data_IF_784072854771
#
_entry.id   IF_784072854771
#
_cell.length_a   1.000
_cell.length_b   1.000
_cell.length_c   1.000
_cell.angle_alpha   90.00
_cell.angle_beta   90.00
_cell.angle_gamma   90.00
#
_symmetry.space_group_name_H-M   'P 1'
#
loop_
_entity.id
_entity.type
_entity.pdbx_description
1 polymer ?
#
# COMPACT_ATOMS: atom_id res chain seq x y z
N UNK A 1 32.58 -11.89 14.30
CA UNK A 1 32.59 -10.87 13.45
C UNK A 1 32.08 -9.32 13.42
N UNK A 2 32.11 -8.04 12.98
CA UNK A 2 30.99 -7.63 13.54
C UNK A 2 29.94 -7.24 12.69
N UNK A 3 28.46 -7.19 13.40
CA UNK A 3 27.25 -7.64 12.59
C UNK A 3 27.48 -6.42 11.27
N UNK A 4 27.08 -6.66 10.29
CA UNK A 4 27.21 -5.84 8.98
C UNK A 4 25.92 -5.06 8.99
N UNK A 5 24.61 -5.63 9.91
CA UNK A 5 23.68 -4.67 9.79
C UNK A 5 22.68 -4.19 10.95
N UNK A 6 22.90 -2.74 11.03
CA UNK A 6 22.21 -2.02 12.55
C UNK A 6 20.71 -2.69 12.12
N UNK A 7 20.20 -3.42 12.56
CA UNK A 7 19.13 -3.91 12.49
C UNK A 7 17.98 -3.39 13.85
N UNK A 8 16.84 -2.59 13.31
CA UNK A 8 15.53 -2.43 14.16
C UNK A 8 14.29 -2.50 13.59
N UNK A 9 13.52 -2.15 14.58
CA UNK A 9 11.89 -2.87 14.75
C UNK A 9 11.24 -1.42 14.45
N UNK A 10 10.53 -1.92 13.68
CA UNK A 10 9.06 -0.75 13.61
C UNK A 10 8.03 -0.67 14.62
N UNK A 11 8.18 0.02 15.22
CA UNK A 11 6.88 0.83 16.86
C UNK A 11 6.15 1.78 16.14
N UNK A 12 5.11 1.63 16.51
CA UNK A 12 3.96 2.72 16.06
C UNK A 12 3.61 3.46 17.72
N UNK A 13 3.51 4.96 17.58
CA UNK A 13 3.40 5.44 18.84
C UNK A 13 1.63 5.27 18.62
N UNK A 14 0.84 5.93 19.50
CA UNK A 14 -0.36 6.08 19.86
C UNK A 14 -1.45 7.28 18.82
N UNK A 15 -0.25 7.90 18.40
CA UNK A 15 -0.93 8.32 16.81
C UNK A 15 -0.36 7.82 15.39
N UNK A 16 -0.35 6.56 15.48
CA UNK A 16 0.16 5.76 14.77
C UNK A 16 1.33 6.14 14.01
N UNK A 17 2.22 7.64 14.62
CA UNK A 17 3.92 7.96 13.85
C UNK A 17 4.51 6.52 14.28
N UNK A 18 4.70 6.06 12.89
CA UNK A 18 6.03 5.25 12.80
C UNK A 18 7.78 5.73 13.28
N UNK A 19 8.16 4.76 13.90
CA UNK A 19 9.65 4.62 14.92
C UNK A 19 10.45 3.78 14.72
N UNK A 20 11.91 3.69 14.75
CA UNK A 20 12.74 2.43 14.58
C UNK A 20 13.20 2.05 16.26
N UNK A 21 13.01 1.22 16.58
CA UNK A 21 13.90 0.89 17.87
C UNK A 21 14.79 0.12 17.63
N UNK A 22 16.02 0.37 18.34
CA UNK A 22 17.09 -0.57 17.97
C UNK A 22 16.88 -1.97 18.50
N UNK A 23 16.97 -3.06 18.01
CA UNK A 23 17.53 -4.68 18.50
C UNK A 23 19.23 -4.35 19.05
N UNK A 24 19.41 -3.71 19.50
CA UNK A 24 20.57 -3.51 20.47
C UNK A 24 20.59 -4.87 21.98
N UNK A 25 19.59 -4.70 22.43
CA UNK A 25 19.45 -5.31 23.67
C UNK A 25 18.87 -6.92 23.09
N UNK A 26 18.25 -7.34 22.50
CA UNK A 26 18.02 -8.59 21.69
C UNK A 26 19.15 -9.76 21.95
N UNK A 27 18.93 -10.56 22.16
CA UNK A 27 20.35 -11.95 22.13
C UNK A 27 20.61 -12.12 20.41
N UNK A 28 21.46 -12.68 20.40
CA UNK A 28 21.70 -12.93 19.13
C UNK A 28 21.38 -14.26 18.62
N UNK A 29 20.52 -15.16 19.49
CA UNK A 29 20.06 -16.10 19.17
C UNK A 29 18.79 -15.46 18.35
N UNK A 30 17.91 -14.30 18.62
CA UNK A 30 16.83 -13.85 17.83
C UNK A 30 17.21 -13.07 16.65
N UNK A 31 17.87 -12.48 16.28
CA UNK A 31 18.92 -11.74 15.59
C UNK A 31 19.24 -12.36 14.00
N UNK A 32 19.87 -13.65 14.37
CA UNK A 32 20.25 -14.37 13.44
C UNK A 32 19.96 -14.97 12.18
N UNK A 33 18.44 -15.00 12.46
CA UNK A 33 17.79 -15.20 11.73
C UNK A 33 17.47 -14.49 10.28
N UNK A 34 17.50 -13.27 10.64
CA UNK A 34 17.63 -12.05 9.70
C UNK A 34 18.69 -11.74 9.03
N UNK A 35 19.91 -11.95 9.96
CA UNK A 35 21.28 -11.78 9.01
C UNK A 35 21.15 -12.98 7.69
N UNK A 36 20.43 -13.98 8.57
CA UNK A 36 20.88 -15.17 7.07
C UNK A 36 19.99 -14.74 6.21
N UNK A 37 18.61 -13.89 6.41
CA UNK A 37 17.79 -13.96 5.50
C UNK A 37 18.67 -12.57 4.42
N UNK A 38 19.31 -11.98 5.42
CA UNK A 38 19.53 -10.79 4.28
C UNK A 38 21.31 -11.60 3.49
N UNK A 39 21.92 -12.06 4.19
CA UNK A 39 22.71 -12.77 3.38
C UNK A 39 22.42 -13.61 1.90
N UNK A 40 21.69 -14.53 2.01
CA UNK A 40 21.02 -14.96 0.87
C UNK A 40 20.37 -14.30 -0.23
N UNK A 41 19.82 -13.75 0.46
CA UNK A 41 19.36 -12.25 -0.32
C UNK A 41 19.95 -11.54 -1.02
N UNK A 42 21.11 -10.97 -0.49
CA UNK A 42 22.38 -10.11 -0.73
C UNK A 42 23.32 -10.61 -2.28
N UNK A 43 23.46 -12.20 -1.98
CA UNK A 43 24.01 -12.75 -2.47
C UNK A 43 23.14 -13.48 -4.13
N UNK A 44 21.57 -13.38 -4.16
CA UNK A 44 20.57 -13.78 -5.30
C UNK A 44 21.18 -12.63 -6.11
N UNK A 45 20.86 -13.87 -7.04
CA UNK A 45 21.24 -13.60 -8.87
C UNK A 45 19.93 -13.60 -9.40
N UNK A 46 18.83 -14.01 -9.05
CA UNK A 46 17.72 -14.12 -9.46
C UNK A 46 16.99 -12.85 -10.27
N UNK A 47 16.72 -12.20 -9.86
CA UNK A 47 16.62 -10.24 -9.92
C UNK A 47 16.89 -10.37 -11.78
N UNK A 48 16.10 -10.13 -12.56
CA UNK A 48 16.75 -9.73 -13.82
C UNK A 48 15.57 -8.47 -14.52
N UNK A 49 15.51 -7.41 -13.68
CA UNK A 49 14.77 -6.25 -14.45
C UNK A 49 15.13 -5.65 -15.80
N UNK A 50 15.02 -5.98 -16.60
CA UNK A 50 15.94 -5.51 -17.63
C UNK A 50 15.30 -4.05 -18.56
N UNK A 51 13.61 -3.51 -17.27
CA UNK A 51 12.76 -2.45 -18.09
C UNK A 51 13.22 -1.49 -16.72
N UNK A 52 12.84 -1.52 -16.04
CA UNK A 52 13.44 -1.12 -15.07
C UNK A 52 14.61 -0.37 -13.72
N UNK A 53 15.33 -1.73 -14.42
CA UNK A 53 16.47 -1.60 -13.82
C UNK A 53 16.73 -1.33 -12.17
N UNK A 54 15.75 -1.98 -12.18
CA UNK A 54 15.50 -1.61 -10.28
C UNK A 54 15.27 -3.27 -9.79
N UNK A 55 16.63 -3.72 -9.31
CA UNK A 55 17.34 -4.57 -9.13
C UNK A 55 16.79 -5.10 -7.45
N UNK A 56 15.61 -5.98 -6.81
CA UNK A 56 14.79 -6.79 -5.78
C UNK A 56 15.69 -7.66 -5.74
N UNK A 57 16.35 -7.83 -4.70
CA UNK A 57 17.05 -9.33 -4.73
C UNK A 57 16.31 -9.80 -2.81
N UNK A 58 15.72 -10.98 -2.83
CA UNK A 58 15.17 -11.53 -1.75
C UNK A 58 15.82 -12.79 -1.47
N UNK A 59 15.39 -13.38 -0.28
CA UNK A 59 15.46 -14.87 0.18
C UNK A 59 14.00 -14.78 0.95
N UNK A 60 13.99 -16.03 1.53
CA UNK A 60 12.58 -16.18 2.45
C UNK A 60 13.60 -17.92 3.01
N UNK A 61 13.54 -17.76 4.57
CA UNK A 61 14.49 -18.08 5.48
C UNK A 61 13.72 -18.88 6.29
N UNK A 62 13.29 -20.19 6.65
CA UNK A 62 12.90 -20.86 7.91
C UNK A 62 13.90 -20.57 8.65
N UNK A 63 13.40 -20.33 10.00
CA UNK A 63 14.08 -20.43 11.58
C UNK A 63 15.32 -21.33 11.41
N UNK A 64 15.67 -22.51 11.08
CA UNK A 64 16.94 -22.82 11.00
C UNK A 64 17.84 -23.13 10.05
N UNK A 65 17.74 -22.26 9.36
CA UNK A 65 18.94 -20.96 8.63
C UNK A 65 18.83 -21.78 6.82
N UNK A 66 17.80 -22.39 6.83
CA UNK A 66 17.60 -22.90 5.37
C UNK A 66 16.79 -22.15 4.68
N UNK A 67 17.06 -21.64 3.06
CA UNK A 67 16.29 -20.74 2.48
C UNK A 67 16.02 -20.63 1.15
N UNK A 68 15.30 -19.93 0.19
CA UNK A 68 15.29 -19.77 -1.19
C UNK A 68 15.95 -17.91 -1.23
N UNK A 69 16.92 -17.84 -2.51
CA UNK A 69 16.61 -17.28 -3.15
C UNK A 69 15.74 -16.53 -4.19
N UNK A 70 15.60 -15.23 -4.28
CA UNK A 70 14.50 -14.72 -5.23
C UNK A 70 14.94 -13.70 -5.69
N UNK A 71 13.78 -12.66 -6.39
CA UNK A 71 13.76 -11.68 -6.93
C UNK A 71 12.92 -11.35 -7.96
N UNK A 72 12.96 -10.18 -8.29
CA UNK A 72 12.03 -9.57 -9.40
C UNK A 72 12.65 -9.85 -10.94
N UNK A 73 11.57 -10.22 -11.57
CA UNK A 73 11.69 -10.84 -13.24
C UNK A 73 10.88 -10.09 -14.09
N UNK A 74 11.46 -9.00 -14.99
CA UNK A 74 10.64 -8.57 -15.97
C UNK A 74 10.36 -8.88 -17.05
N UNK A 75 9.35 -9.74 -17.74
CA UNK A 75 9.40 -10.42 -19.05
C UNK A 75 9.02 -9.43 -20.20
N UNK A 76 8.20 -8.35 -20.06
CA UNK A 76 8.29 -7.65 -21.17
C UNK A 76 7.03 -5.99 -20.14
N UNK A 77 6.42 -5.50 -21.50
CA UNK A 77 5.60 -4.40 -20.87
C UNK A 77 4.36 -4.92 -19.99
N UNK A 78 4.18 -4.36 -19.14
CA UNK A 78 2.67 -4.98 -17.77
C UNK A 78 2.93 -6.49 -17.97
N UNK A 79 3.78 -6.63 -17.73
CA UNK A 79 4.33 -8.49 -17.07
C UNK A 79 5.64 -8.53 -16.37
N UNK A 80 5.47 -8.32 -15.63
CA UNK A 80 6.82 -8.41 -14.16
C UNK A 80 6.36 -9.62 -13.47
N UNK A 81 7.00 -10.44 -13.03
CA UNK A 81 7.03 -10.86 -11.51
C UNK A 81 7.81 -10.43 -10.47
N UNK A 82 6.75 -9.65 -9.46
CA UNK A 82 7.95 -9.50 -8.02
C UNK A 82 8.72 -10.21 -7.26
N UNK A 83 9.40 -9.68 -6.84
CA UNK A 83 10.13 -9.87 -5.88
C UNK A 83 9.76 -11.09 -4.93
N UNK A 84 8.75 -10.97 -4.31
CA UNK A 84 8.20 -11.19 -3.08
C UNK A 84 7.04 -12.02 -3.61
N UNK A 85 6.49 -12.21 -4.84
CA UNK A 85 5.83 -13.33 -5.35
C UNK A 85 6.93 -14.30 -6.10
N UNK A 86 7.87 -14.13 -6.34
CA UNK A 86 8.90 -15.20 -6.92
C UNK A 86 9.57 -15.48 -5.27
N UNK A 87 9.88 -15.36 -4.54
CA UNK A 87 10.26 -16.19 -2.79
C UNK A 87 9.11 -16.57 -2.61
N UNK A 88 7.73 -16.13 -2.88
CA UNK A 88 6.79 -17.46 -2.04
C UNK A 88 6.56 -18.25 -3.12
N UNK A 89 6.62 -17.88 -4.55
CA UNK A 89 6.33 -19.45 -5.25
C UNK A 89 7.67 -20.36 -4.97
N UNK A 90 9.37 -19.56 -4.77
CA UNK A 90 10.12 -20.29 -4.81
C UNK A 90 9.93 -21.22 -3.34
N UNK A 91 9.52 -20.97 -2.63
CA UNK A 91 9.12 -21.41 -1.03
C UNK A 91 8.10 -22.42 -1.28
N UNK A 92 6.88 -22.29 -1.77
CA UNK A 92 6.21 -23.42 -2.06
C UNK A 92 6.51 -24.43 -2.68
N UNK A 93 7.47 -24.66 -3.61
CA UNK A 93 8.18 -25.54 -4.51
C UNK A 93 9.28 -25.87 -3.65
N UNK A 94 9.60 -25.58 -3.08
CA UNK A 94 10.52 -26.31 -2.04
C UNK A 94 10.13 -27.04 -0.71
N UNK A 95 9.51 -26.35 -0.09
CA UNK A 95 8.85 -26.45 1.45
C UNK A 95 7.23 -27.12 1.04
N UNK A 96 6.22 -26.61 0.35
CA UNK A 96 5.31 -27.25 -0.22
C UNK A 96 4.11 -25.94 0.73
N UNK A 97 2.53 -25.76 0.60
CA UNK A 97 1.67 -25.29 1.27
C UNK A 97 1.82 -25.40 2.70
N UNK A 98 1.29 -24.35 3.37
CA UNK A 98 0.38 -24.49 4.49
C UNK A 98 1.52 -24.96 5.66
N UNK A 99 2.48 -24.76 5.68
CA UNK A 99 3.06 -25.53 6.84
C UNK A 99 4.07 -24.26 7.71
N UNK A 100 3.34 -23.73 8.50
CA UNK A 100 4.07 -22.61 9.30
C UNK A 100 4.79 -22.86 10.03
N UNK A 101 5.95 -22.33 9.70
CA UNK A 101 7.68 -22.42 10.19
C UNK A 101 7.36 -20.73 10.09
N UNK A 102 8.22 -20.67 11.24
CA UNK A 102 8.78 -19.48 11.50
C UNK A 102 9.65 -18.75 10.07
N UNK A 103 9.01 -18.13 9.38
CA UNK A 103 9.93 -17.67 8.37
C UNK A 103 10.41 -15.79 7.73
N UNK A 104 11.29 -15.74 7.75
CA UNK A 104 11.65 -14.28 7.83
C UNK A 104 12.31 -14.53 5.74
N UNK A 105 11.46 -13.21 5.27
CA UNK A 105 11.70 -12.83 4.40
C UNK A 105 12.58 -11.58 3.93
N UNK A 106 13.53 -11.70 3.13
CA UNK A 106 14.36 -10.23 3.22
C UNK A 106 14.13 -9.74 2.12
N UNK A 107 14.30 -8.34 1.95
CA UNK A 107 14.18 -7.37 0.56
C UNK A 107 15.36 -6.64 0.74
N UNK A 108 16.22 -6.83 -0.28
CA UNK A 108 17.69 -6.15 -0.49
C UNK A 108 17.24 -4.96 -1.81
N UNK A 109 16.70 -3.80 -1.70
CA UNK A 109 16.65 -3.07 -2.74
C UNK A 109 17.33 -1.86 -3.11
N UNK A 110 17.80 -0.92 -3.92
CA UNK A 110 18.36 0.18 -3.61
C UNK A 110 19.94 0.71 -3.63
N UNK A 111 20.54 0.91 -3.79
CA UNK A 111 21.26 1.53 -3.58
C UNK A 111 21.90 2.74 -2.18
N UNK A 112 20.84 3.41 -2.66
CA UNK A 112 20.29 4.66 -1.42
C UNK A 112 20.32 4.24 0.38
N UNK A 113 20.98 4.94 0.90
CA UNK A 113 20.92 4.56 2.25
C UNK A 113 19.20 4.73 2.94
N UNK A 114 18.73 5.52 2.39
CA UNK A 114 17.62 5.74 2.76
C UNK A 114 16.25 5.34 2.43
N UNK A 115 16.19 4.46 1.83
CA UNK A 115 15.84 3.58 0.83
C UNK A 115 15.21 2.36 1.45
N UNK A 116 14.29 2.09 2.23
CA UNK A 116 13.67 0.25 2.68
C UNK A 116 12.36 0.27 1.72
N UNK A 117 12.90 -0.70 1.18
CA UNK A 117 12.40 -1.96 0.58
C UNK A 117 11.00 -2.33 1.35
N UNK A 118 9.61 -1.88 0.47
CA UNK A 118 8.36 -2.38 0.89
C UNK A 118 7.40 -2.78 0.31
N UNK A 119 7.21 -3.93 -0.09
CA UNK A 119 6.30 -4.66 -0.62
C UNK A 119 5.23 -3.91 -1.20
N UNK A 120 5.15 -4.02 -2.77
CA UNK A 120 3.57 -4.02 -3.09
C UNK A 120 2.85 -3.96 -2.31
N UNK A 121 1.35 -3.66 -2.92
CA UNK A 121 0.14 -4.13 -2.23
C UNK A 121 -0.39 -5.88 -2.54
N UNK A 122 0.28 -6.23 -3.76
CA UNK A 122 0.10 -7.05 -4.52
C UNK A 122 0.40 -8.03 -3.87
N UNK A 123 2.07 -7.84 -3.80
CA UNK A 123 2.63 -9.05 -2.87
C UNK A 123 2.35 -8.93 -1.22
N UNK A 124 1.78 -7.70 -0.84
CA UNK A 124 1.11 -7.87 0.23
C UNK A 124 -0.18 -9.12 0.90
N UNK A 125 -0.46 -8.93 -0.13
CA UNK A 125 -2.10 -10.32 -0.62
C UNK A 125 -1.63 -11.64 -0.36
N UNK A 126 -0.87 -11.52 -1.49
CA UNK A 126 -0.02 -13.27 -1.94
C UNK A 126 0.74 -13.54 -0.17
N UNK A 127 1.35 -12.81 -0.05
CA UNK A 127 2.34 -13.08 1.97
C UNK A 127 1.41 -13.02 2.82
N UNK A 128 0.13 -12.11 3.10
CA UNK A 128 -0.70 -12.70 3.81
C UNK A 128 -1.54 -13.70 3.98
N UNK A 129 -1.97 -14.18 2.32
CA UNK A 129 -2.94 -15.41 2.36
C UNK A 129 -2.02 -16.62 2.54
N UNK A 130 -0.59 -16.99 2.34
CA UNK A 130 0.19 -17.86 2.82
C UNK A 130 0.71 -17.77 4.12
N UNK A 131 1.59 -16.46 4.58
CA UNK A 131 1.85 -16.85 6.00
C UNK A 131 1.24 -16.02 6.96
N UNK A 132 -0.14 -15.00 6.65
CA UNK A 132 -0.26 -14.78 7.79
C UNK A 132 0.28 -13.19 8.47
N UNK A 133 0.03 -12.96 9.39
CA UNK A 133 0.00 -11.16 9.81
C UNK A 133 1.20 -10.61 10.39
N UNK A 134 1.87 -12.31 11.37
CA UNK A 134 2.78 -12.06 12.12
C UNK A 134 4.12 -12.44 11.35
N UNK A 135 3.90 -12.66 10.04
CA UNK A 135 5.21 -13.05 9.36
C UNK A 135 6.02 -11.86 9.37
N UNK A 136 7.48 -11.92 8.87
CA UNK A 136 8.32 -10.89 9.14
C UNK A 136 8.75 -10.74 8.42
N UNK A 137 9.50 -9.56 7.58
CA UNK A 137 9.83 -8.90 6.58
C UNK A 137 11.04 -8.63 7.46
N UNK A 138 12.66 -8.60 6.44
CA UNK A 138 13.59 -7.66 6.83
C UNK A 138 13.67 -6.47 5.62
N UNK A 139 13.92 -5.30 5.43
CA UNK A 139 14.55 -4.30 4.34
C UNK A 139 15.91 -4.54 4.57
N UNK A 140 17.13 -3.75 4.13
CA UNK A 140 18.20 -3.72 4.09
C UNK A 140 19.27 -3.42 2.78
N UNK A 141 20.23 -3.48 2.58
CA UNK A 141 21.02 -2.84 1.40
C UNK A 141 22.12 -4.06 1.94
N UNK A 142 22.49 -4.88 0.49
CA UNK A 142 23.46 -5.73 0.31
C UNK A 142 25.33 -5.19 1.01
N UNK A 143 25.49 -3.84 0.94
CA UNK A 143 26.60 -3.44 1.77
C UNK A 143 26.68 -3.54 3.57
N UNK A 144 25.18 -3.55 3.88
CA UNK A 144 25.29 -3.11 4.96
C UNK A 144 24.55 -1.81 5.51
N UNK A 145 24.58 -1.71 6.75
CA UNK A 145 24.00 -0.32 7.86
C UNK A 145 22.80 -0.94 7.88
N UNK A 146 21.63 0.46 7.89
CA UNK A 146 20.36 0.30 8.44
C UNK A 146 20.01 -1.24 7.83
N UNK A 147 19.54 -1.90 8.93
CA UNK A 147 18.27 -3.09 7.89
C UNK A 147 16.69 -2.56 9.31
N UNK A 148 16.02 -3.03 8.70
CA UNK A 148 14.60 -3.36 9.54
C UNK A 148 13.87 -4.01 9.30
N UNK A 149 13.32 -4.45 10.39
CA UNK A 149 12.20 -5.72 10.61
C UNK A 149 10.77 -5.16 10.59
N UNK A 150 9.88 -5.28 10.27
CA UNK A 150 8.77 -5.44 10.28
C UNK A 150 7.48 -6.45 10.34
N UNK A 151 6.55 -6.78 10.72
CA UNK A 151 5.70 -7.39 10.90
C UNK A 151 4.60 -7.31 9.84
N UNK A 152 4.37 -8.53 8.46
CA UNK A 152 2.87 -8.11 7.73
C UNK A 152 2.03 -7.32 8.14
N UNK A 153 1.33 -7.47 9.32
CA UNK A 153 0.56 -6.29 10.34
C UNK A 153 1.24 -5.15 9.89
N UNK A 154 2.36 -4.16 9.99
CA UNK A 154 3.35 -3.33 9.96
C UNK A 154 2.66 -2.86 8.78
N UNK A 155 2.68 -3.44 7.63
CA UNK A 155 2.34 -3.19 6.40
C UNK A 155 1.00 -2.92 6.34
N UNK A 156 0.04 -3.53 7.05
CA UNK A 156 -1.26 -3.03 7.00
C UNK A 156 -1.95 -1.86 7.19
N UNK A 157 -3.49 -0.94 7.35
CA UNK A 157 -3.84 -0.44 7.76
C UNK A 157 -5.45 -1.43 8.21
N UNK A 158 -5.02 -1.27 9.71
CA UNK A 158 -5.84 -2.16 10.61
C UNK A 158 -7.57 -1.81 10.76
N UNK A 159 -7.60 -0.47 11.23
CA UNK A 159 -9.18 -0.10 11.36
C UNK A 159 -8.56 1.89 11.28
N UNK A 160 -10.01 2.57 10.50
CA UNK A 160 -9.71 3.79 10.66
C UNK A 160 -10.54 4.10 12.02
N UNK A 161 -10.41 5.61 11.98
CA UNK A 161 -10.98 6.35 13.70
C UNK A 161 -12.17 6.27 13.47
N UNK A 162 -13.02 5.17 14.34
CA UNK A 162 -14.54 5.75 14.38
C UNK A 162 -15.19 6.99 14.87
N UNK A 163 -15.45 8.02 13.94
CA UNK A 163 -15.83 9.27 14.29
C UNK A 163 -17.50 9.35 15.07
N UNK A 164 -17.52 8.92 16.34
CA UNK A 164 -18.73 8.50 17.03
C UNK A 164 -19.75 9.68 17.69
N UNK A 165 -18.90 11.48 17.32
CA UNK A 165 -19.14 12.57 18.01
C UNK A 165 -19.36 13.81 16.92
N UNK A 166 -20.70 13.23 16.44
CA UNK A 166 -21.35 14.62 15.52
C UNK A 166 -21.05 14.37 14.11
N UNK A 167 -21.54 13.39 13.26
CA UNK A 167 -21.71 13.67 11.63
C UNK A 167 -22.06 14.95 11.42
N UNK A 168 -21.26 16.12 11.48
CA UNK A 168 -21.65 17.39 9.87
C UNK A 168 -22.56 17.41 9.20
N UNK A 169 -23.58 17.77 9.25
CA UNK A 169 -24.38 18.20 7.80
C UNK A 169 -24.06 18.08 6.32
N UNK A 170 -23.19 18.61 6.43
CA UNK A 170 -22.10 18.62 5.12
C UNK A 170 -21.61 17.38 4.73
N UNK A 171 -21.16 16.63 5.58
CA UNK A 171 -20.73 15.51 5.07
C UNK A 171 -21.46 14.19 5.47
N UNK A 172 -22.94 14.43 5.92
CA UNK A 172 -24.20 13.12 5.81
C UNK A 172 -24.41 13.55 4.12
N UNK A 173 -24.38 15.05 3.87
CA UNK A 173 -25.21 15.18 2.78
C UNK A 173 -24.31 14.63 1.39
N UNK A 174 -23.16 15.18 1.75
CA UNK A 174 -21.75 14.64 0.68
C UNK A 174 -21.79 12.83 0.33
N UNK A 175 -21.53 12.26 1.73
CA UNK A 175 -21.55 10.72 1.60
C UNK A 175 -22.89 10.85 0.53
N UNK A 176 -24.10 11.17 1.02
CA UNK A 176 -25.23 10.76 -0.18
C UNK A 176 -25.54 11.21 -1.18
N UNK A 177 -24.48 11.96 -1.61
CA UNK A 177 -24.13 12.88 -3.21
C UNK A 177 -23.48 11.65 -3.92
N UNK A 178 -22.43 11.58 -2.96
CA UNK A 178 -21.48 10.54 -3.23
C UNK A 178 -22.03 9.40 -3.95
N UNK A 179 -22.95 8.78 -2.67
CA UNK A 179 -23.36 7.33 -2.96
C UNK A 179 -24.30 7.66 -4.74
N UNK A 180 -25.29 8.50 -4.75
CA UNK A 180 -26.00 8.91 -5.54
C UNK A 180 -25.69 8.57 -6.74
N UNK A 181 -24.63 9.73 -6.71
CA UNK A 181 -23.27 9.92 -8.48
C UNK A 181 -22.86 8.43 -8.56
N UNK A 182 -22.36 7.98 -7.47
CA UNK A 182 -21.26 6.23 -7.83
C UNK A 182 -22.75 5.60 -8.46
N UNK A 183 -23.37 5.64 -7.55
CA UNK A 183 -24.43 4.37 -8.04
C UNK A 183 -24.90 4.62 -9.65
N UNK A 184 -25.20 6.24 -10.15
CA UNK A 184 -25.57 5.89 -11.46
C UNK A 184 -24.56 6.15 -12.33
N UNK A 185 -23.40 5.95 -12.09
CA UNK A 185 -22.24 5.88 -13.07
C UNK A 185 -21.50 4.57 -12.66
N UNK A 186 -21.93 3.43 -11.83
CA UNK A 186 -21.45 1.91 -11.63
C UNK A 186 -21.84 0.98 -12.88
N UNK A 187 -20.60 0.39 -13.36
CA UNK A 187 -20.77 -0.56 -14.58
C UNK A 187 -20.43 -2.01 -13.95
N UNK A 188 -21.05 -2.81 -13.14
CA UNK A 188 -20.23 -4.10 -12.94
C UNK A 188 -21.02 -5.42 -12.90
N UNK A 189 -21.41 -5.44 -13.72
CA UNK A 189 -22.31 -6.25 -14.25
C UNK A 189 -21.94 -8.23 -13.82
N UNK A 190 -20.87 -8.21 -13.81
CA UNK A 190 -20.09 -9.64 -13.28
C UNK A 190 -19.59 -10.30 -12.02
N UNK A 191 -19.74 -9.00 -11.21
CA UNK A 191 -19.51 -9.51 -9.45
C UNK A 191 -20.89 -9.68 -8.81
N UNK A 192 -20.99 -10.87 -8.11
CA UNK A 192 -21.94 -11.00 -7.67
C UNK A 192 -22.48 -9.67 -6.08
N UNK A 193 -23.76 -9.31 -5.85
CA UNK A 193 -23.53 -8.61 -5.18
C UNK A 193 -23.75 -8.56 -3.62
N UNK A 194 -23.78 -9.80 -3.09
CA UNK A 194 -23.64 -10.29 -2.05
C UNK A 194 -22.33 -10.81 -1.74
N UNK A 195 -21.07 -11.49 -2.28
CA UNK A 195 -20.45 -12.27 -2.18
C UNK A 195 -19.12 -11.01 -1.19
N UNK A 196 -19.20 -10.01 -1.60
CA UNK A 196 -18.21 -8.91 -1.25
C UNK A 196 -18.60 -7.49 -0.89
N UNK A 197 -19.89 -7.46 -0.42
CA UNK A 197 -20.56 -6.07 -0.12
C UNK A 197 -19.34 -5.01 -0.16
N UNK A 198 -18.48 -5.08 0.82
CA UNK A 198 -17.42 -4.14 1.32
C UNK A 198 -16.52 -3.83 0.19
N UNK A 199 -16.50 -4.29 -0.90
CA UNK A 199 -15.39 -4.25 -1.81
C UNK A 199 -16.40 -3.18 -3.06
N UNK A 200 -17.54 -2.80 -2.50
CA UNK A 200 -18.67 -2.11 -3.76
C UNK A 200 -18.77 -0.52 -2.74
N UNK A 201 -17.83 0.24 -3.24
CA UNK A 201 -18.08 1.57 -2.87
C UNK A 201 -17.67 2.55 -4.01
N UNK A 202 -17.94 3.64 -3.60
CA UNK A 202 -18.10 4.88 -4.18
C UNK A 202 -17.23 5.71 -3.93
N UNK A 203 -16.79 6.63 -4.81
CA UNK A 203 -15.49 7.73 -4.14
C UNK A 203 -16.16 9.11 -5.03
N UNK A 204 -15.56 9.85 -3.80
CA UNK A 204 -15.62 11.40 -4.62
C UNK A 204 -14.41 12.30 -4.00
N UNK A 205 -13.97 12.74 -4.81
CA UNK A 205 -12.51 13.79 -4.80
C UNK A 205 -13.08 14.70 -4.54
N UNK A 206 -12.68 15.79 -3.20
CA UNK A 206 -12.85 17.23 -3.58
C UNK A 206 -11.32 17.87 -3.45
N UNK A 207 -11.26 18.93 -3.94
CA UNK A 207 -10.29 19.67 -4.57
C UNK A 207 -10.99 21.28 -4.15
N UNK A 208 -10.11 22.44 -4.15
CA UNK A 208 -10.13 23.80 -3.89
C UNK A 208 -11.51 24.07 -4.69
N UNK A 209 -11.72 23.58 -5.79
CA UNK A 209 -12.62 23.89 -6.74
C UNK A 209 -13.32 23.32 -7.66
N UNK A 210 -13.38 21.49 -7.22
CA UNK A 210 -14.56 21.08 -8.31
C UNK A 210 -14.46 19.39 -7.05
N UNK A 211 -15.01 18.88 -7.25
CA UNK A 211 -15.54 17.61 -6.85
C UNK A 211 -15.61 16.71 -7.99
N UNK A 212 -14.76 15.43 -7.63
CA UNK A 212 -15.03 14.47 -8.88
C UNK A 212 -15.01 13.03 -8.75
N UNK A 213 -16.06 12.60 -9.33
CA UNK A 213 -16.55 11.36 -8.39
C UNK A 213 -16.15 9.72 -9.50
N UNK A 214 -15.86 8.43 -8.84
CA UNK A 214 -15.59 7.70 -9.61
C UNK A 214 -16.50 6.58 -8.84
N UNK A 215 -16.82 5.59 -9.58
CA UNK A 215 -17.63 4.17 -9.59
C UNK A 215 -16.87 3.16 -9.60
N UNK A 216 -16.94 1.45 -9.12
CA UNK A 216 -16.35 0.87 -9.86
C UNK A 216 -16.78 0.25 -10.97
N UNK A 217 -15.66 -0.48 -11.80
CA UNK A 217 -16.36 -0.72 -13.58
C UNK A 217 -15.78 -2.14 -13.13
N UNK A 218 -16.19 -3.71 -13.75
CA UNK A 218 -15.91 -4.14 -13.85
C UNK A 218 -15.90 -4.88 -15.20
N UNK A 219 -14.83 -5.62 -16.03
CA UNK A 219 -14.93 -6.00 -17.65
C UNK A 219 -14.59 -7.60 -17.62
N UNK A 220 -15.08 -8.09 -18.91
CA UNK A 220 -15.61 -9.04 -19.24
C UNK A 220 -14.29 -10.00 -18.41
N UNK A 221 -13.45 -9.55 -18.83
CA UNK A 221 -12.21 -10.20 -18.36
C UNK A 221 -11.76 -9.77 -17.37
N UNK A 222 -12.12 -9.55 -16.19
CA UNK A 222 -12.12 -9.31 -14.96
C UNK A 222 -11.25 -8.90 -14.43
N UNK A 223 -10.47 -7.59 -15.34
CA UNK A 223 -9.58 -6.71 -14.70
C UNK A 223 -10.69 -5.39 -13.87
N UNK A 224 -10.37 -5.35 -12.38
CA UNK A 224 -11.42 -4.48 -11.93
C UNK A 224 -10.89 -2.69 -12.28
N UNK A 225 -11.35 -2.06 -12.96
CA UNK A 225 -11.15 -0.63 -12.55
C UNK A 225 -11.79 0.07 -10.95
N UNK A 226 -11.01 0.31 -10.33
CA UNK A 226 -11.35 0.90 -9.31
C UNK A 226 -12.09 2.14 -8.83
N UNK A 227 -13.00 2.50 -8.22
CA UNK A 227 -13.52 4.03 -7.86
C UNK A 227 -12.41 5.06 -8.09
N UNK A 228 -11.42 5.00 -6.62
CA UNK A 228 -10.32 6.28 -6.86
C UNK A 228 -9.67 6.62 -7.73
N UNK A 229 -8.94 4.86 -8.41
CA UNK A 229 -8.29 5.23 -9.91
C UNK A 229 -9.31 6.00 -10.70
N UNK A 230 -10.31 6.06 -10.79
CA UNK A 230 -11.31 6.99 -12.19
C UNK A 230 -11.52 8.07 -11.24
N UNK A 231 -11.66 8.50 -9.77
CA UNK A 231 -12.26 10.22 -9.83
C UNK A 231 -10.72 10.63 -9.77
N UNK A 232 -9.31 9.70 -9.84
CA UNK A 232 -7.89 10.71 -9.62
C UNK A 232 -7.75 10.83 -11.30
N UNK A 233 -8.35 10.15 -12.10
CA UNK A 233 -8.18 10.19 -13.36
C UNK A 233 -8.69 11.42 -13.98
N UNK A 234 -9.89 11.22 -13.80
CA UNK A 234 -10.70 12.55 -13.97
C UNK A 234 -10.42 13.72 -13.73
N UNK A 235 -9.97 13.67 -12.17
CA UNK A 235 -8.93 14.89 -11.14
C UNK A 235 -8.14 15.49 -12.63
N UNK A 236 -6.69 14.54 -13.07
CA UNK A 236 -6.33 14.63 -13.31
C UNK A 236 -6.20 15.22 -15.11
N UNK A 237 -7.39 14.34 -15.91
CA UNK A 237 -8.03 14.85 -17.31
C UNK A 237 -8.57 16.34 -17.67
N UNK A 238 -8.97 16.43 -16.82
CA UNK A 238 -10.53 17.81 -16.88
C UNK A 238 -9.63 19.17 -16.54
N UNK A 239 -8.55 18.94 -15.17
CA UNK A 239 -7.97 19.98 -14.64
C UNK A 239 -6.49 20.19 -14.01
N UNK A 240 -6.34 18.98 -14.52
CA UNK A 240 -4.69 18.88 -13.68
C UNK A 240 -3.87 19.21 -12.41
N UNK A 241 -5.51 18.72 -11.84
CA UNK A 241 -5.59 19.31 -10.34
C UNK A 241 -4.95 18.00 -9.55
N UNK A 242 -3.98 18.33 -8.60
CA UNK A 242 -3.32 17.24 -8.06
C UNK A 242 -3.47 17.73 -6.59
N UNK A 243 -4.37 19.09 -6.40
CA UNK A 243 -4.45 19.36 -5.01
C UNK A 243 -5.33 18.61 -4.38
N UNK A 244 -5.94 17.62 -3.92
CA UNK A 244 -6.88 17.00 -2.98
C UNK A 244 -6.77 17.52 -2.07
N UNK A 245 -8.01 18.28 -1.54
CA UNK A 245 -8.36 18.85 0.07
C UNK A 245 -8.75 17.65 0.92
N UNK A 246 -9.70 16.77 0.22
CA UNK A 246 -10.66 15.98 1.19
C UNK A 246 -10.96 14.63 0.36
N UNK A 247 -11.21 12.95 0.74
CA UNK A 247 -11.64 11.98 0.07
C UNK A 247 -12.80 11.57 0.62
N UNK A 248 -13.87 11.06 -0.12
CA UNK A 248 -15.58 10.49 0.53
C UNK A 248 -15.27 8.75 0.11
N UNK A 249 -15.37 8.41 0.59
CA UNK A 249 -15.74 6.83 0.48
C UNK A 249 -16.87 6.21 0.96
N UNK A 250 -17.69 5.70 -0.07
CA UNK A 250 -19.02 5.76 0.67
C UNK A 250 -19.19 3.87 -0.08
N UNK A 251 -19.36 3.17 1.12
CA UNK A 251 -20.18 1.64 0.72
C UNK A 251 -21.74 1.61 1.48
N UNK A 252 -22.97 0.92 0.55
CA UNK A 252 -23.95 0.91 0.61
C UNK A 252 -23.94 -0.59 1.41
N UNK A 253 -24.75 -1.03 2.32
CA UNK A 253 -25.48 -2.27 2.81
C UNK A 253 -26.79 -2.56 3.33
N UNK A 254 -27.13 -3.61 3.04
CA UNK A 254 -28.64 -4.17 3.66
C UNK A 254 -28.49 -4.65 5.29
N UNK A 255 -27.93 -5.09 5.82
CA UNK A 255 -27.54 -5.73 6.85
C UNK A 255 -27.17 -4.81 7.92
N UNK A 256 -27.91 -5.46 9.40
CA UNK A 256 -28.03 -4.85 10.07
C UNK A 256 -26.86 -4.14 11.44
N UNK A 257 -25.89 -4.46 10.74
CA UNK A 257 -24.16 -3.86 11.08
C UNK A 257 -24.05 -2.85 9.88
N UNK A 258 -23.33 -1.50 10.23
CA UNK A 258 -22.51 -0.67 9.41
C UNK A 258 -21.39 -2.00 8.93
N UNK A 259 -21.42 -1.43 7.41
CA UNK A 259 -19.99 -1.88 6.74
C UNK A 259 -19.14 -1.10 6.56
N UNK A 260 -18.09 -1.47 7.07
CA UNK A 260 -16.74 -0.20 6.40
C UNK A 260 -16.14 -0.57 5.17
N UNK A 261 -16.38 0.40 4.22
CA UNK A 261 -15.99 0.21 3.38
C UNK A 261 -14.35 -0.60 2.98
N UNK A 262 -14.04 -1.83 1.97
CA UNK A 262 -13.04 -2.18 2.00
C UNK A 262 -12.32 -1.61 0.32
N UNK A 263 -11.64 -0.47 0.68
CA UNK A 263 -10.68 0.13 -0.40
C UNK A 263 -9.71 -0.94 -0.60
N UNK A 264 -9.76 -1.08 -2.06
CA UNK A 264 -8.36 -2.02 -2.40
C UNK A 264 -7.16 -1.28 -2.95
N UNK A 265 -5.75 -2.16 -2.05
CA UNK A 265 -4.27 -1.59 -2.21
C UNK A 265 -4.42 -0.52 -3.12
N UNK A 266 -4.34 -0.92 -4.30
CA UNK A 266 -4.09 0.07 -5.30
C UNK A 266 -4.84 1.63 -5.34
N UNK A 267 -6.26 1.40 -4.90
CA UNK A 267 -7.02 2.54 -5.31
C UNK A 267 -6.22 3.74 -3.99
N UNK A 268 -6.14 3.04 -2.87
CA UNK A 268 -5.11 3.23 -2.01
C UNK A 268 -3.59 4.55 -2.49
N UNK A 269 -3.11 3.28 -3.32
CA UNK A 269 -1.94 3.72 -3.83
C UNK A 269 -1.86 4.58 -5.01
N UNK A 270 -3.03 4.46 -5.69
CA UNK A 270 -2.93 5.26 -6.58
C UNK A 270 -3.73 7.06 -5.77
N UNK A 271 -3.95 6.89 -4.80
CA UNK A 271 -4.00 8.30 -4.09
C UNK A 271 -2.94 8.62 -3.74
N UNK A 272 -2.17 7.55 -3.11
CA UNK A 272 -0.91 8.09 -2.34
C UNK A 272 0.14 8.78 -3.26
N UNK A 273 0.10 8.40 -4.59
CA UNK A 273 0.91 8.80 -5.84
C UNK A 273 0.44 10.30 -5.92
N UNK A 274 -1.07 10.52 -5.96
CA UNK A 274 -1.00 12.00 -6.32
C UNK A 274 -1.06 12.71 -5.38
N UNK A 275 -0.87 12.22 -3.93
CA UNK A 275 -0.48 13.35 -2.60
C UNK A 275 0.82 13.45 -2.62
N UNK A 276 1.57 12.47 -3.24
CA UNK A 276 3.30 12.48 -3.55
C UNK A 276 3.33 13.99 -4.73
N UNK A 277 2.49 13.20 -5.88
CA UNK A 277 2.89 15.05 -6.64
C UNK A 277 2.97 15.80 -6.09
N UNK A 278 1.44 16.53 -5.45
CA UNK A 278 1.32 17.42 -4.57
C UNK A 278 2.80 18.10 -3.74
N UNK A 279 3.30 17.05 -2.59
CA UNK A 279 4.19 17.12 -2.27
C UNK A 279 5.15 17.64 -3.47
N UNK A 280 5.76 17.17 -4.08
CA UNK A 280 7.30 17.26 -5.16
C UNK A 280 6.78 19.02 -5.60
N UNK A 281 5.52 19.28 -6.00
CA UNK A 281 5.36 20.59 -6.61
C UNK A 281 5.29 21.43 -5.60
N UNK A 282 4.96 21.57 -4.11
CA UNK A 282 4.55 22.43 -3.36
C UNK A 282 6.03 23.04 -2.57
N UNK A 283 6.21 24.03 -2.44
CA UNK A 283 7.88 24.35 -2.28
C UNK A 283 7.45 24.29 -0.82
N UNK A 284 6.44 24.58 0.13
CA UNK A 284 6.06 24.87 1.45
C UNK A 284 5.69 23.54 2.16
N UNK A 285 6.68 23.53 3.07
CA UNK A 285 5.66 22.75 4.03
C UNK A 285 4.24 22.64 4.91
N UNK A 286 4.16 23.41 4.79
CA UNK A 286 2.71 23.82 5.68
C UNK A 286 1.93 23.52 4.61
N UNK A 287 1.90 23.79 3.56
CA UNK A 287 1.12 23.33 2.21
C UNK A 287 1.44 21.90 1.94
N UNK A 288 1.86 21.07 2.52
CA UNK A 288 1.86 19.31 2.60
C UNK A 288 0.65 18.80 3.18
N UNK A 289 -0.15 19.14 3.66
CA UNK A 289 -0.93 18.76 4.57
C UNK A 289 -1.92 17.40 3.76
N UNK A 290 -1.67 16.44 4.33
CA UNK A 290 -2.43 15.44 3.66
C UNK A 290 -3.90 15.47 3.68
N UNK A 291 -4.31 15.17 2.24
CA UNK A 291 -5.98 15.07 2.75
C UNK A 291 -6.55 14.27 3.56
N UNK A 292 -7.93 14.72 3.72
CA UNK A 292 -8.66 13.84 4.79
C UNK A 292 -9.68 13.20 4.58
N UNK A 293 -9.46 11.70 4.97
CA UNK A 293 -10.48 10.29 4.00
C UNK A 293 -11.53 10.33 5.11
N UNK A 294 -12.53 10.20 4.73
CA UNK A 294 -13.94 9.66 4.91
C UNK A 294 -14.04 8.64 4.52
N UNK A 295 -14.27 7.94 5.31
CA UNK A 295 -15.14 6.27 5.00
C UNK A 295 -16.51 5.73 5.52
N UNK A 296 -17.56 6.13 4.94
CA UNK A 296 -19.47 6.00 5.02
C UNK A 296 -19.54 4.77 4.99
N UNK A 297 -20.73 4.47 5.64
CA UNK A 297 -21.30 3.65 5.65
C UNK A 297 -22.94 3.97 5.39
N UNK A 298 -23.58 3.70 4.13
CA UNK A 298 -24.79 4.13 4.20
C UNK A 298 -25.91 3.30 4.10
N UNK A 299 -27.24 3.27 5.11
CA UNK A 299 -28.23 1.86 4.65
C UNK A 299 -29.22 2.35 3.55
N UNK A 300 -30.21 1.20 3.32
CA UNK A 300 -31.37 1.31 2.05
C UNK A 300 -31.94 2.48 2.72
N UNK A 301 -32.37 3.07 4.00
CA UNK A 301 -32.97 4.13 4.25
C UNK A 301 -32.65 5.52 3.53
N UNK A 302 -31.05 5.29 3.37
CA UNK A 302 -30.51 6.51 3.19
C UNK A 302 -29.58 7.09 4.29
N UNK A 303 -29.37 6.44 5.44
CA UNK A 303 -29.07 7.20 6.59
C UNK A 303 -27.59 6.49 6.60
N UNK A 304 -26.68 7.50 7.40
CA UNK A 304 -25.12 7.36 7.00
C UNK A 304 -24.90 6.40 8.44
N UNK A 305 -24.78 5.30 8.81
CA UNK A 305 -25.07 4.82 10.10
C UNK A 305 -23.30 4.62 10.82
N UNK A 306 -22.35 5.00 10.19
CA UNK A 306 -21.21 4.88 10.45
C UNK A 306 -19.83 5.86 9.55
N UNK A 307 -19.41 6.87 10.03
CA UNK A 307 -18.20 7.50 9.99
C UNK A 307 -17.09 7.09 10.40
N UNK A 308 -15.83 6.81 9.85
CA UNK A 308 -14.38 6.40 9.51
C UNK A 308 -13.79 7.48 9.48
N UNK A 309 -12.45 7.76 9.54
CA UNK A 309 -11.61 8.99 9.77
C UNK A 309 -10.29 8.29 9.54
N UNK A 310 -9.30 9.00 8.39
CA UNK A 310 -7.47 8.32 8.05
C UNK A 310 -7.60 9.43 7.38
N UNK A 311 -5.94 9.51 6.77
CA UNK A 311 -5.16 9.96 5.93
C UNK A 311 -4.50 9.35 5.19
N UNK A 312 -3.99 9.98 4.08
CA UNK A 312 -3.15 9.21 2.70
C UNK A 312 -2.13 8.32 3.65
N UNK A 313 -1.10 8.67 4.38
CA UNK A 313 -0.01 8.65 4.77
C UNK A 313 -0.57 7.71 6.13
N UNK A 314 -1.60 7.77 6.90
CA UNK A 314 -2.02 6.82 7.66
C UNK A 314 -2.28 5.35 7.44
N UNK A 315 -3.48 5.66 5.73
CA UNK A 315 -4.09 4.55 5.16
C UNK A 315 -3.06 3.85 4.46
N UNK A 316 -1.68 4.41 4.39
CA UNK A 316 -0.56 3.25 3.63
C UNK A 316 0.47 4.02 4.41
N UNK A 317 0.93 3.29 5.62
CA UNK A 317 1.85 3.54 6.43
C UNK A 317 3.48 3.55 5.69
N UNK A 318 3.80 2.09 4.94
CA UNK A 318 4.82 2.04 4.23
C UNK A 318 4.36 2.21 2.58
N UNK A 319 4.34 2.73 1.87
CA UNK A 319 3.87 3.13 0.24
C UNK A 319 4.85 2.20 -0.65
N UNK A 320 4.52 1.52 -1.52
CA UNK A 320 5.68 1.56 -2.17
C UNK A 320 5.49 2.72 -3.49
N UNK A 321 6.40 3.41 -3.87
CA UNK A 321 6.40 4.82 -4.52
C UNK A 321 7.30 5.00 -5.67
N UNK A 322 7.46 6.29 -6.49
CA UNK A 322 8.46 6.85 -6.87
C UNK A 322 9.39 7.85 -5.86
N UNK A 323 9.54 7.63 -4.74
CA UNK A 323 10.90 7.96 -3.93
C UNK A 323 11.88 6.81 -3.97
N UNK A 324 11.06 5.18 -3.97
CA UNK A 324 12.05 4.37 -4.17
C UNK A 324 12.84 4.40 -5.35
N UNK A 325 12.99 4.49 -6.49
CA UNK A 325 13.78 5.14 -7.42
C UNK A 325 14.87 5.84 -7.60
N UNK A 326 14.66 6.68 -6.51
CA UNK A 326 15.86 7.36 -6.33
C UNK A 326 15.39 8.46 -6.68
N UNK A 327 16.70 10.05 -6.20
CA UNK A 327 16.50 10.82 -6.27
C UNK A 327 16.54 11.73 -7.91
N UNK A 328 16.96 10.99 -9.12
CA UNK A 328 17.10 11.36 -9.91
C UNK A 328 15.66 11.19 -10.98
N UNK A 329 15.22 10.07 -10.30
CA UNK A 329 14.16 9.70 -11.18
C UNK A 329 12.84 10.65 -10.64
N UNK A 330 12.93 11.10 -8.91
CA UNK A 330 12.46 12.53 -8.67
C UNK A 330 12.31 13.68 -9.57
N UNK A 331 13.28 13.89 -9.79
CA UNK A 331 13.63 15.07 -10.35
C UNK A 331 13.13 14.92 -11.63
N UNK A 332 13.57 13.81 -12.62
CA UNK A 332 12.58 13.64 -13.77
C UNK A 332 10.68 14.18 -14.04
N UNK A 333 10.44 13.11 -13.10
CA UNK A 333 9.17 13.13 -12.42
C UNK A 333 8.45 14.67 -12.08
N UNK A 334 9.23 15.50 -11.05
CA UNK A 334 8.92 16.98 -11.29
C UNK A 334 9.18 17.49 -11.81
N UNK A 335 9.85 17.62 -12.62
CA UNK A 335 10.42 18.46 -14.31
C UNK A 335 9.11 18.24 -15.56
N UNK A 336 8.53 16.72 -15.46
CA UNK A 336 7.68 16.16 -16.49
C UNK A 336 6.25 16.86 -16.27
N UNK A 337 6.38 17.17 -14.40
CA UNK A 337 4.74 17.63 -14.74
C UNK A 337 4.57 18.75 -14.21
N UNK A 338 5.73 19.98 -14.06
CA UNK A 338 5.86 20.95 -14.09
C UNK A 338 5.96 21.49 -15.69
N UNK A 339 6.37 21.11 -16.47
CA UNK A 339 5.81 21.25 -17.95
C UNK A 339 4.78 20.99 -18.38
N UNK A 340 4.17 19.66 -18.09
CA UNK A 340 2.18 19.83 -17.82
C UNK A 340 1.75 20.23 -17.79
N UNK A 341 1.81 21.07 -16.72
CA UNK A 341 0.58 22.44 -16.11
C UNK A 341 0.66 23.45 -17.14
#
# INVERSE_FOLDING_TARGET
MANKWDLKTVRRDWKNRVFFHSFKDLPESQTGKYERAMEIAAASQVANPKFSNYFCKESAVIHNGNGVSAGNIEYGLCQALHGEESAVSAFRSVYGRGKKKPLVLAIISSDDPRDLAAPCGNCRDIMLDDFGPDFEIVSGRAEGGLAVVAKMSDYLFDKPRIDSGFMFPAIRDWALETLSVGQSMENDPYSPRNLYPERRYYVSLATKENKYFGAHHLMCDYHPVYAMERAILKAMDIKKDPFVACVMVVASHAGPKPLLPHVMYRDRQHLYELNLYKDLIVDHELDRLDPSIYLCSVNQERKVDCLWRTTVKEWLPFPFSPMNFGREFLQHLKNYQEVKR
#
